data_IF_946945712970
#
_entry.id   IF_946945712970
#
_cell.length_a   1.000
_cell.length_b   1.000
_cell.length_c   1.000
_cell.angle_alpha   90.00
_cell.angle_beta   90.00
_cell.angle_gamma   90.00
#
_symmetry.space_group_name_H-M   'P 1'
#
loop_
_entity.id
_entity.type
_entity.pdbx_description
1 polymer ?
#
# COMPACT_ATOMS: atom_id res chain seq x y z
N UNK A 1 -31.75 -7.31 2.85
CA UNK A 1 -31.21 -6.10 3.64
C UNK A 1 -30.70 -4.93 2.99
N UNK A 2 -31.47 -4.45 2.76
CA UNK A 2 -30.88 -2.98 2.60
C UNK A 2 -30.17 -2.10 3.90
N UNK A 3 -28.86 -1.34 3.61
CA UNK A 3 -28.66 -1.13 4.90
C UNK A 3 -28.93 0.78 4.49
N UNK A 4 -29.86 0.66 5.98
CA UNK A 4 -30.76 2.06 5.82
C UNK A 4 -29.19 3.13 6.59
N UNK A 5 -29.26 3.84 5.02
CA UNK A 5 -28.35 4.98 5.22
C UNK A 5 -29.40 6.36 5.94
N UNK A 6 -28.93 6.39 7.48
CA UNK A 6 -29.06 7.73 8.18
C UNK A 6 -27.80 8.23 8.39
N UNK A 7 -27.19 9.09 7.73
CA UNK A 7 -27.03 10.59 8.57
C UNK A 7 -25.78 10.38 9.23
N UNK A 8 -24.46 11.05 8.51
CA UNK A 8 -23.84 12.10 9.44
C UNK A 8 -22.62 12.07 8.47
N UNK A 9 -22.46 13.62 7.84
CA UNK A 9 -21.44 14.14 6.95
C UNK A 9 -20.40 13.62 6.94
N UNK A 10 -20.48 12.65 5.98
CA UNK A 10 -19.23 11.64 5.27
C UNK A 10 -19.21 12.41 3.96
N UNK A 11 -19.47 13.49 3.82
CA UNK A 11 -19.10 14.09 2.82
C UNK A 11 -17.56 14.42 2.74
N UNK A 12 -16.67 14.10 1.91
CA UNK A 12 -14.88 14.07 1.53
C UNK A 12 -14.38 13.18 2.09
N UNK A 13 -14.23 11.29 2.62
CA UNK A 13 -13.83 10.61 3.43
C UNK A 13 -13.00 9.71 2.19
N UNK A 14 -12.15 10.35 1.62
CA UNK A 14 -10.91 9.53 1.13
C UNK A 14 -11.60 8.63 -0.30
N UNK A 15 -10.30 7.63 -0.16
CA UNK A 15 -10.18 6.89 -1.39
C UNK A 15 -11.07 5.46 -0.84
N UNK A 16 -11.17 4.35 -1.98
CA UNK A 16 -11.66 3.29 -1.46
C UNK A 16 -10.68 2.27 -0.32
N UNK A 17 -9.55 2.85 -0.83
CA UNK A 17 -8.28 1.53 -0.22
C UNK A 17 -8.07 2.67 1.50
N UNK A 18 -8.57 3.81 1.48
CA UNK A 18 -8.46 4.88 2.96
C UNK A 18 -9.33 4.19 3.66
N UNK A 19 -10.61 3.90 2.88
CA UNK A 19 -12.09 3.69 3.60
C UNK A 19 -11.78 2.31 3.75
N UNK A 20 -11.26 1.17 3.29
CA UNK A 20 -10.65 -0.02 3.41
C UNK A 20 -9.78 -0.33 4.99
N UNK A 21 -9.04 0.58 4.92
CA UNK A 21 -7.70 0.31 5.74
C UNK A 21 -8.37 0.88 6.91
N UNK A 22 -9.29 1.91 7.33
CA UNK A 22 -9.81 2.46 8.06
C UNK A 22 -10.89 1.57 8.70
N UNK A 23 -11.40 1.07 8.41
CA UNK A 23 -12.67 -0.23 8.51
C UNK A 23 -12.02 -1.26 9.05
N UNK A 24 -10.64 -1.94 8.54
CA UNK A 24 -9.71 -2.68 8.82
C UNK A 24 -9.25 -2.60 10.22
N UNK A 25 -8.55 -1.52 10.17
CA UNK A 25 -7.79 -1.22 11.47
C UNK A 25 -9.20 -0.55 12.51
N UNK A 26 -10.57 -0.57 12.45
CA UNK A 26 -11.56 0.13 13.31
C UNK A 26 -12.08 -1.41 14.23
N UNK A 27 -12.05 -2.42 12.88
CA UNK A 27 -12.25 -3.84 13.21
C UNK A 27 -11.55 -4.63 14.43
N UNK A 28 -10.07 -4.44 14.02
CA UNK A 28 -9.06 -4.38 15.37
C UNK A 28 -8.90 -3.76 16.17
N UNK A 29 -9.50 -2.46 16.57
CA UNK A 29 -9.24 -1.96 17.54
C UNK A 29 -10.52 -2.24 18.57
N UNK A 30 -11.99 -2.64 17.65
CA UNK A 30 -13.06 -3.53 18.42
C UNK A 30 -12.89 -4.68 19.00
N UNK A 31 -11.98 -5.59 18.55
CA UNK A 31 -11.52 -6.64 19.16
C UNK A 31 -12.20 -8.10 17.70
N UNK A 32 -12.78 -7.07 16.93
CA UNK A 32 -13.44 -8.21 16.27
C UNK A 32 -12.65 -8.90 14.83
N UNK A 33 -11.83 -9.45 16.01
CA UNK A 33 -10.74 -10.23 15.19
C UNK A 33 -11.12 -10.91 13.95
N UNK A 34 -12.25 -12.32 13.87
CA UNK A 34 -12.80 -12.80 12.75
C UNK A 34 -13.15 -11.96 11.71
N UNK A 35 -13.49 -10.83 11.59
CA UNK A 35 -14.40 -9.88 10.68
C UNK A 35 -13.50 -9.49 10.34
N UNK A 36 -12.27 -8.47 10.91
CA UNK A 36 -10.87 -8.25 10.54
C UNK A 36 -9.70 -9.26 9.30
N UNK A 37 -9.99 -10.67 9.95
CA UNK A 37 -9.16 -11.30 9.05
C UNK A 37 -9.57 -11.60 7.73
N UNK A 38 -11.36 -11.84 7.82
CA UNK A 38 -11.91 -11.91 6.79
C UNK A 38 -12.08 -10.72 5.88
N UNK A 39 -12.08 -9.57 5.96
CA UNK A 39 -11.63 -8.49 5.50
C UNK A 39 -9.96 -8.22 4.73
N UNK A 40 -9.38 -8.85 5.55
CA UNK A 40 -8.06 -9.05 5.37
C UNK A 40 -7.73 -10.13 4.43
N UNK A 41 -8.29 -10.67 4.31
CA UNK A 41 -8.27 -12.47 3.16
C UNK A 41 -8.60 -11.58 2.03
N UNK A 42 -9.78 -10.57 1.59
CA UNK A 42 -10.28 -10.44 0.44
C UNK A 42 -9.17 -8.98 -0.48
N UNK A 43 -7.89 -8.43 0.83
CA UNK A 43 -6.66 -7.59 0.32
C UNK A 43 -7.88 -6.53 0.27
N UNK A 44 -7.07 -5.03 -0.14
CA UNK A 44 -7.55 -3.60 -0.17
C UNK A 44 -8.10 -4.13 -1.54
N UNK A 45 -8.97 -2.46 -2.17
CA UNK A 45 -9.58 -2.63 -3.52
C UNK A 45 -8.63 -2.41 -4.27
N UNK A 46 -8.56 -2.14 -5.58
CA UNK A 46 -7.57 -2.00 -6.57
C UNK A 46 -7.33 0.29 -6.19
N UNK A 47 -5.98 0.38 -6.31
CA UNK A 47 -6.00 1.80 -6.20
C UNK A 47 -6.39 2.18 -7.27
N UNK A 48 -6.71 4.06 -7.22
CA UNK A 48 -6.84 4.91 -7.56
C UNK A 48 -5.30 5.72 -7.58
N UNK A 49 -5.21 7.08 -8.30
CA UNK A 49 -4.51 7.90 -8.66
C UNK A 49 -3.72 8.59 -7.61
N UNK A 50 -5.04 9.10 -6.73
CA UNK A 50 -5.20 9.70 -5.40
C UNK A 50 -4.51 8.70 -4.04
N UNK A 51 -4.35 7.47 -4.34
CA UNK A 51 -3.60 6.09 -3.08
C UNK A 51 -2.10 6.17 -3.26
N UNK A 52 -1.35 7.14 -4.21
CA UNK A 52 0.00 7.24 -4.44
C UNK A 52 0.44 5.76 -4.74
N UNK A 53 1.79 5.47 -4.32
CA UNK A 53 2.52 4.95 -4.79
C UNK A 53 2.24 3.41 -3.64
N UNK A 54 1.76 3.92 -2.41
CA UNK A 54 2.04 3.13 -1.43
C UNK A 54 0.56 2.32 -1.92
N UNK A 55 -0.12 2.87 -2.03
CA UNK A 55 -1.72 2.37 -2.11
C UNK A 55 -1.74 0.91 -3.64
N UNK A 56 -0.82 1.33 -4.61
CA UNK A 56 -0.57 0.15 -5.37
C UNK A 56 0.62 -0.84 -4.72
N UNK A 57 1.44 -0.29 -4.29
CA UNK A 57 2.45 -1.23 -3.48
C UNK A 57 1.22 -2.23 -3.04
N UNK A 58 0.71 -1.94 -1.76
CA UNK A 58 -0.61 -2.93 -1.03
C UNK A 58 -1.65 -3.37 -1.40
N UNK A 59 -1.93 -3.22 -2.60
CA UNK A 59 -2.91 -3.85 -3.95
C UNK A 59 -1.92 -5.20 -4.50
N UNK A 60 -0.65 -4.57 -4.64
CA UNK A 60 0.30 -5.90 -5.72
C UNK A 60 0.74 -6.94 -4.43
N UNK A 61 0.57 -6.83 -3.49
CA UNK A 61 0.61 -7.85 -2.32
C UNK A 61 -0.17 -8.96 -2.39
N UNK A 62 -1.60 -8.55 -2.98
CA UNK A 62 -2.77 -9.51 -3.19
C UNK A 62 -2.51 -10.25 -4.56
N UNK A 63 -2.37 -9.41 -5.58
CA UNK A 63 -2.30 -9.25 -6.77
C UNK A 63 -0.99 -9.12 -7.89
N UNK A 64 -0.62 -10.23 -7.75
CA UNK A 64 0.96 -10.44 -8.34
C UNK A 64 1.12 -9.57 -9.71
N UNK A 65 1.79 -8.69 -9.72
CA UNK A 65 1.76 -7.45 -10.73
C UNK A 65 2.18 -7.96 -12.52
N UNK A 66 1.51 -7.80 -13.67
CA UNK A 66 1.95 -7.35 -14.51
C UNK A 66 3.35 -7.01 -14.84
N UNK A 67 4.23 -7.69 -15.73
CA UNK A 67 5.45 -6.70 -15.85
C UNK A 67 5.31 -5.03 -16.66
N UNK A 68 4.20 -4.77 -17.56
CA UNK A 68 3.76 -3.69 -17.58
C UNK A 68 3.37 -2.76 -16.17
N UNK A 69 2.52 -3.06 -15.22
CA UNK A 69 2.08 -2.66 -14.25
C UNK A 69 3.27 -2.26 -13.54
N UNK A 70 4.40 -3.35 -13.08
CA UNK A 70 5.60 -3.39 -11.97
C UNK A 70 6.49 -2.14 -12.64
N UNK A 71 6.71 -2.21 -13.89
CA UNK A 71 7.26 -0.77 -14.55
C UNK A 71 6.70 0.31 -14.68
N UNK A 72 5.46 0.71 -14.73
CA UNK A 72 4.65 2.02 -13.91
C UNK A 72 4.94 1.99 -12.15
N UNK A 73 4.79 0.93 -11.65
CA UNK A 73 4.93 1.22 -10.30
C UNK A 73 6.44 1.55 -9.94
N UNK A 74 7.18 1.31 -10.60
CA UNK A 74 8.68 1.66 -10.49
C UNK A 74 8.70 2.91 -10.66
N UNK A 75 8.42 2.98 -11.86
CA UNK A 75 8.34 5.11 -12.67
C UNK A 75 7.53 5.76 -11.18
N UNK A 76 6.57 5.23 -10.68
CA UNK A 76 5.90 6.32 -9.74
C UNK A 76 6.70 6.11 -8.30
N UNK A 77 7.43 5.32 -8.09
CA UNK A 77 8.02 5.20 -6.66
C UNK A 77 9.26 5.57 -7.03
N UNK A 78 9.94 6.43 -8.25
CA UNK A 78 10.66 6.94 -8.87
C UNK A 78 10.09 8.61 -8.87
N UNK A 79 9.08 8.62 -9.17
CA UNK A 79 9.07 9.77 -9.23
C UNK A 79 8.73 10.61 -8.35
N UNK A 80 7.70 9.91 -7.19
CA UNK A 80 7.40 10.18 -5.74
C UNK A 80 8.48 10.16 -5.07
N UNK A 81 10.00 10.12 -5.41
CA UNK A 81 11.42 9.68 -4.62
C UNK A 81 10.92 9.05 -3.72
N UNK A 82 10.61 7.88 -3.58
CA UNK A 82 10.20 6.96 -2.73
C UNK A 82 11.72 5.56 -2.81
N UNK A 83 12.03 5.50 -3.94
CA UNK A 83 13.28 4.92 -4.58
C UNK A 83 13.79 5.23 -5.29
N UNK A 84 15.16 5.39 -5.63
CA UNK A 84 16.15 5.80 -6.21
C UNK A 84 16.93 4.96 -7.59
N UNK A 85 17.15 5.81 -8.56
CA UNK A 85 17.74 4.40 -9.81
C UNK A 85 19.16 3.35 -9.02
N UNK A 86 19.67 4.14 -8.30
CA UNK A 86 20.75 3.14 -7.96
C UNK A 86 20.40 2.34 -7.03
N UNK A 87 19.17 2.38 -6.25
CA UNK A 87 18.71 1.41 -5.15
C UNK A 87 17.93 0.14 -6.26
N UNK A 88 17.73 0.79 -7.33
CA UNK A 88 17.21 -0.05 -8.22
C UNK A 88 18.54 -1.22 -8.58
N UNK A 89 19.44 -0.72 -8.99
CA UNK A 89 20.61 -0.99 -9.64
C UNK A 89 21.37 -2.24 -8.62
N UNK A 90 21.15 -1.79 -7.53
CA UNK A 90 21.37 -3.11 -6.17
C UNK A 90 20.72 -4.11 -6.59
N UNK A 91 19.29 -4.30 -6.77
CA UNK A 91 18.47 -5.47 -6.60
C UNK A 91 18.01 -5.52 -7.99
N UNK A 92 18.73 -7.35 -7.90
CA UNK A 92 17.20 -7.95 -9.02
C UNK A 92 16.05 -7.82 -9.07
N UNK A 93 15.48 -7.37 -9.33
CA UNK A 93 13.91 -7.64 -9.61
C UNK A 93 13.66 -8.80 -10.66
N UNK A 94 12.98 -9.38 -9.90
CA UNK A 94 12.48 -10.45 -10.29
C UNK A 94 11.56 -10.46 -10.98
N UNK A 95 11.14 -11.45 -11.86
CA UNK A 95 9.74 -11.34 -12.72
C UNK A 95 8.56 -10.96 -12.25
N UNK A 96 7.88 -9.99 -12.31
CA UNK A 96 6.62 -10.62 -12.03
C UNK A 96 5.71 -10.80 -10.90
N UNK A 97 6.30 -11.14 -9.63
CA UNK A 97 6.04 -11.94 -8.46
C UNK A 97 5.88 -10.99 -7.52
N UNK A 98 4.94 -11.50 -6.46
CA UNK A 98 4.70 -10.95 -5.38
C UNK A 98 6.25 -10.57 -4.31
N UNK A 99 7.21 -11.62 -4.32
CA UNK A 99 8.41 -11.21 -4.25
C UNK A 99 9.24 -9.81 -4.54
N UNK A 100 8.97 -9.37 -5.57
CA UNK A 100 9.25 -8.52 -6.30
C UNK A 100 9.26 -6.95 -5.31
N UNK A 101 7.61 -7.18 -5.08
CA UNK A 101 6.37 -5.98 -4.65
C UNK A 101 7.51 -5.77 -3.02
N UNK A 102 7.29 -7.31 -2.30
CA UNK A 102 8.12 -7.34 -0.77
C UNK A 102 9.54 -6.85 -0.89
N UNK A 103 10.56 -6.71 -1.80
CA UNK A 103 11.69 -6.27 -2.37
C UNK A 103 11.30 -4.60 -2.44
N UNK A 104 10.51 -4.20 -3.46
CA UNK A 104 10.24 -2.42 -3.38
C UNK A 104 9.77 -2.21 -2.04
N UNK A 105 8.92 -3.18 -0.93
CA UNK A 105 8.62 -2.17 -0.13
C UNK A 105 9.70 -2.19 1.08
N UNK A 106 10.74 -2.93 0.72
CA UNK A 106 11.80 -2.93 1.80
C UNK A 106 12.88 -1.97 1.55
N UNK A 107 12.95 -1.55 0.49
CA UNK A 107 13.71 -0.53 0.00
C UNK A 107 13.31 0.82 0.28
N UNK A 108 12.31 1.00 0.35
CA UNK A 108 11.44 2.22 0.84
C UNK A 108 11.31 2.17 1.94
N UNK A 109 11.26 0.85 3.24
CA UNK A 109 11.34 0.99 4.78
C UNK A 109 12.70 0.94 5.08
N UNK A 110 14.05 0.82 4.67
CA UNK A 110 15.03 1.44 4.88
C UNK A 110 16.06 2.15 4.70
N UNK A 111 15.08 3.40 3.73
CA UNK A 111 14.87 4.82 3.95
C UNK A 111 14.65 5.84 4.93
N UNK A 112 13.62 4.92 5.79
CA UNK A 112 12.74 5.50 7.09
C UNK A 112 14.19 5.80 8.31
N UNK A 113 14.48 4.41 8.31
CA UNK A 113 15.52 3.96 9.52
C UNK A 113 16.91 4.65 8.95
N UNK A 114 17.23 4.55 8.37
CA UNK A 114 18.65 5.25 7.75
C UNK A 114 18.21 7.55 7.94
N UNK A 115 17.19 7.95 7.84
CA UNK A 115 16.76 9.35 8.13
C UNK A 115 16.75 9.65 9.64
N UNK A 116 16.48 8.42 10.57
CA UNK A 116 16.04 8.35 11.60
C UNK A 116 17.40 8.34 12.83
N UNK A 117 18.84 7.69 12.08
CA UNK A 117 20.09 8.24 12.37
C UNK A 117 20.74 9.45 12.21
N UNK A 118 20.00 9.86 11.49
CA UNK A 118 21.09 11.30 12.03
C UNK A 118 20.42 12.20 12.96
N UNK A 119 20.81 12.39 13.76
CA UNK A 119 20.82 13.32 15.29
C UNK A 119 22.35 14.22 15.19
N UNK A 120 22.60 14.96 14.49
CA UNK A 120 24.12 16.26 15.23
C UNK A 120 24.10 16.29 16.22
N UNK A 121 24.67 16.14 17.02
CA UNK A 121 24.90 15.77 18.32
C UNK A 121 24.14 17.41 19.47
#
# INVERSE_FOLDING_TARGET
MGWDRDNTDYDDQGTEQQRYYAHLDFLRRAGKTAQADRLAAGGPPPPRKADGPEGWLAWHEHHPPTPEELDKLVDRLLDAGQITASQLTGHTLAPHDTATIATLRALIGARVTSRASTTPQ
#
